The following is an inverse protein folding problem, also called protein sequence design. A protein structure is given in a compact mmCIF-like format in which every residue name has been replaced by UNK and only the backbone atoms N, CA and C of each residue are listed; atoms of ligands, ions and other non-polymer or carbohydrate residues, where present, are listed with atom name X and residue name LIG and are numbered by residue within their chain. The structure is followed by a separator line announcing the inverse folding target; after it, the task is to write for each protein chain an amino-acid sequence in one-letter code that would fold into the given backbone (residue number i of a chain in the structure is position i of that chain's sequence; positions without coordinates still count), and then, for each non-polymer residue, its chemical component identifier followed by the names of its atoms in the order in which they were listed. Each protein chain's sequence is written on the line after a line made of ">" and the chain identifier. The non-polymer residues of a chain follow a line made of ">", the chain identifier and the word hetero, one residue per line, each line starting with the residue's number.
data_IF_308346949629
#
_entry.id   IF_308346949629
#
_cell.length_a   1.000
_cell.length_b   1.000
_cell.length_c   1.000
_cell.angle_alpha   90.00
_cell.angle_beta   90.00
_cell.angle_gamma   90.00
#
_symmetry.space_group_name_H-M   'P 1'
#
loop_
_entity.id
_entity.type
_entity.pdbx_description
1 polymer ?
#
# COMPACT_ATOMS: atom_id res chain seq x y z
N UNK A 1 32.87 5.49 2.80
CA UNK A 1 32.23 3.84 1.94
C UNK A 1 30.56 4.30 1.54
N UNK A 2 30.40 4.90 3.04
CA UNK A 2 28.69 4.84 2.66
C UNK A 2 28.07 6.35 1.90
N UNK A 3 28.92 7.11 1.98
CA UNK A 3 28.97 8.29 1.13
C UNK A 3 29.04 8.21 -0.60
N UNK A 4 29.45 6.96 -1.13
CA UNK A 4 29.24 6.79 -2.41
C UNK A 4 27.83 5.66 -2.95
N UNK A 5 27.21 5.49 -1.88
CA UNK A 5 25.94 4.78 -1.82
C UNK A 5 24.70 4.91 -2.57
N UNK A 6 24.12 5.37 -3.58
CA UNK A 6 23.07 5.42 -4.47
C UNK A 6 22.25 5.22 -4.00
N UNK A 7 20.66 6.14 -4.13
CA UNK A 7 19.23 5.73 -3.85
C UNK A 7 18.70 4.84 -3.91
N UNK A 8 19.56 4.22 -5.27
CA UNK A 8 19.29 2.85 -5.52
C UNK A 8 19.71 1.49 -5.07
N UNK A 9 20.34 1.77 -4.10
CA UNK A 9 20.81 0.76 -3.60
C UNK A 9 19.82 -0.15 -2.59
N UNK A 10 19.54 -1.62 -2.73
CA UNK A 10 18.61 -2.29 -2.48
C UNK A 10 19.03 -2.08 -0.80
N UNK A 11 18.11 -1.84 -0.11
CA UNK A 11 17.96 -1.99 1.64
C UNK A 11 16.91 -2.61 2.19
N UNK A 12 17.32 -3.98 2.63
CA UNK A 12 16.23 -4.97 3.60
C UNK A 12 15.58 -3.86 4.70
N UNK A 13 14.46 -3.82 4.61
CA UNK A 13 13.76 -3.06 5.57
C UNK A 13 12.30 -4.30 6.69
N UNK A 14 12.17 -4.40 8.26
CA UNK A 14 11.67 -4.93 8.70
C UNK A 14 10.48 -3.69 9.76
N UNK A 15 9.38 -3.76 9.30
CA UNK A 15 8.57 -2.49 9.95
C UNK A 15 6.96 -2.71 10.47
N UNK A 16 6.87 -2.30 11.20
CA UNK A 16 5.62 -2.79 12.14
C UNK A 16 4.70 -1.62 12.50
N UNK A 17 3.84 -1.79 11.97
CA UNK A 17 2.28 -1.03 12.13
C UNK A 17 1.42 -1.67 12.57
N UNK A 18 0.30 -0.88 13.14
CA UNK A 18 -0.98 -1.06 13.63
C UNK A 18 -2.05 -1.37 11.93
N UNK A 19 -3.23 -1.35 12.38
CA UNK A 19 -4.29 -1.41 11.01
C UNK A 19 -4.78 -0.27 10.87
N UNK A 20 -5.20 1.20 11.79
CA UNK A 20 -5.08 2.55 10.88
C UNK A 20 -3.47 3.15 10.62
N UNK A 21 -2.56 2.86 11.01
CA UNK A 21 -1.34 3.22 10.09
C UNK A 21 -1.17 2.45 8.74
N UNK A 22 -1.78 1.46 8.56
CA UNK A 22 -1.82 0.88 7.43
C UNK A 22 -2.85 0.92 6.67
N UNK A 23 -3.91 1.35 6.78
CA UNK A 23 -5.19 2.06 6.37
C UNK A 23 -4.91 3.74 5.61
N UNK A 24 -4.00 3.94 6.78
CA UNK A 24 -3.61 5.52 5.83
C UNK A 24 -2.63 5.61 4.99
N UNK A 25 -1.77 4.53 5.16
CA UNK A 25 -0.62 4.08 4.69
C UNK A 25 -1.17 3.67 3.08
N UNK A 26 -1.88 2.67 3.08
CA UNK A 26 -1.92 1.99 1.60
C UNK A 26 -3.00 3.25 0.83
N UNK A 27 -3.61 3.99 1.28
CA UNK A 27 -4.72 5.12 0.69
C UNK A 27 -3.83 6.01 -0.06
N UNK A 28 -2.57 6.43 0.25
CA UNK A 28 -1.53 7.30 0.09
C UNK A 28 -0.60 6.64 -1.10
N UNK A 29 -0.17 5.79 -0.65
CA UNK A 29 1.04 5.27 -1.37
C UNK A 29 0.59 4.33 -2.40
N UNK A 30 -0.50 4.12 -2.94
CA UNK A 30 -1.08 3.03 -3.81
C UNK A 30 -1.07 4.02 -4.80
N UNK A 31 -1.78 5.22 -4.77
CA UNK A 31 -2.36 5.84 -5.80
C UNK A 31 -0.93 6.16 -7.14
N UNK A 32 -1.48 6.20 -8.35
CA UNK A 32 -0.37 6.86 -9.05
C UNK A 32 0.08 8.45 -8.94
N UNK A 33 0.10 8.85 -7.77
CA UNK A 33 0.81 9.96 -7.45
C UNK A 33 2.08 9.85 -6.88
N UNK A 34 1.87 8.71 -5.95
CA UNK A 34 2.74 8.10 -5.59
C UNK A 34 4.33 7.89 -6.32
N UNK A 35 5.60 7.94 -5.13
CA UNK A 35 6.86 7.51 -6.19
C UNK A 35 6.75 5.99 -6.44
N UNK A 36 7.35 5.31 -8.11
CA UNK A 36 7.11 4.56 -8.44
C UNK A 36 7.42 3.78 -7.42
N UNK A 37 8.52 3.68 -6.76
CA UNK A 37 9.17 3.14 -6.08
C UNK A 37 8.71 2.27 -5.13
N UNK A 38 7.79 2.52 -3.94
CA UNK A 38 7.11 2.52 -3.09
C UNK A 38 5.91 2.01 -3.48
N UNK A 39 5.20 2.27 -4.26
CA UNK A 39 3.61 1.94 -4.84
C UNK A 39 3.45 0.46 -5.06
N UNK A 40 4.65 -0.06 -5.85
CA UNK A 40 4.99 -1.86 -5.99
C UNK A 40 4.34 -2.75 -4.61
N UNK A 41 5.66 -1.91 -3.60
CA UNK A 41 5.83 -2.49 -2.48
C UNK A 41 4.27 -2.15 -1.63
N UNK A 42 3.89 -1.25 -2.08
CA UNK A 42 2.55 -1.03 -1.11
C UNK A 42 0.99 -1.96 -1.66
N UNK A 43 1.09 -1.76 -3.23
CA UNK A 43 0.14 -2.66 -3.41
C UNK A 43 0.04 -4.10 -2.98
N UNK A 44 1.37 -4.54 -2.72
CA UNK A 44 1.73 -5.98 -2.50
C UNK A 44 1.51 -6.23 -0.86
N UNK A 45 1.63 -5.31 -0.37
CA UNK A 45 1.43 -5.23 1.56
C UNK A 45 0.20 -5.21 1.75
N UNK A 46 -0.80 -4.27 0.77
CA UNK A 46 -2.12 -4.11 1.28
C UNK A 46 -3.14 -5.13 0.52
N UNK A 47 -2.44 -5.94 -0.08
CA UNK A 47 -2.78 -7.45 -0.53
C UNK A 47 -3.32 -8.27 0.91
N UNK A 48 -1.78 -8.45 1.38
CA UNK A 48 -1.80 -9.47 2.10
C UNK A 48 -2.54 -8.74 3.61
N UNK A 49 -2.66 -7.71 3.62
CA UNK A 49 -3.49 -6.85 4.97
C UNK A 49 -4.78 -7.16 4.66
N UNK A 50 -5.11 -6.61 3.50
CA UNK A 50 -7.08 -7.37 3.20
C UNK A 50 -7.14 -8.75 3.05
N UNK A 51 -6.10 -9.74 2.64
CA UNK A 51 -6.62 -11.01 3.05
C UNK A 51 -6.91 -11.62 4.37
N UNK A 52 -5.88 -10.87 5.30
CA UNK A 52 -6.16 -10.78 6.94
C UNK A 52 -6.74 -9.97 7.32
N UNK A 53 -7.56 -9.33 7.42
CA UNK A 53 -8.00 -8.19 8.14
C UNK A 53 -9.39 -7.81 6.59
N UNK A 54 -10.21 -8.31 6.50
CA UNK A 54 -11.07 -7.91 5.23
C UNK A 54 -11.96 -6.99 5.69
N UNK A 55 -12.47 -7.17 7.23
CA UNK A 55 -13.83 -6.53 7.98
C UNK A 55 -13.27 -4.79 7.71
N UNK A 56 -12.22 -4.73 7.40
CA UNK A 56 -11.44 -3.54 7.89
C UNK A 56 -11.48 -2.41 6.41
N UNK A 57 -10.81 -3.49 5.83
CA UNK A 57 -10.48 -3.33 4.23
C UNK A 57 -11.84 -2.57 3.49
N UNK A 58 -12.77 -3.45 3.54
CA UNK A 58 -14.03 -3.62 2.67
C UNK A 58 -14.37 -1.97 2.73
N UNK A 59 -13.84 -1.02 3.68
CA UNK A 59 -14.48 0.17 4.08
C UNK A 59 -13.33 1.43 3.34
N UNK A 60 -12.03 1.09 2.81
CA UNK A 60 -10.97 1.76 2.53
C UNK A 60 -11.42 2.24 1.08
N UNK A 61 -11.52 3.63 0.71
CA UNK A 61 -11.73 4.49 -0.22
C UNK A 61 -10.36 4.46 -0.78
N UNK A 62 -9.88 3.95 -2.30
CA UNK A 62 -8.78 3.99 -2.44
C UNK A 62 -9.29 5.51 -4.15
N UNK A 63 -8.49 5.80 -4.36
CA UNK A 63 -8.75 6.48 -5.71
C UNK A 63 -8.42 5.66 -7.25
N UNK A 64 -7.59 4.40 -6.93
CA UNK A 64 -7.08 3.35 -7.67
C UNK A 64 -7.06 2.35 -7.30
N UNK A 65 -8.46 1.28 -7.73
CA UNK A 65 -8.59 -0.07 -7.16
C UNK A 65 -7.62 -1.01 -7.92
N UNK A 66 -7.10 -1.73 -7.06
CA UNK A 66 -6.24 -3.16 -7.99
C UNK A 66 -6.88 -4.27 -8.88
N UNK A 67 -6.53 -4.58 -9.69
CA UNK A 67 -7.23 -5.13 -10.63
C UNK A 67 -7.89 -6.94 -9.05
N UNK A 68 -6.82 -7.09 -8.31
CA UNK A 68 -7.69 -8.21 -7.57
C UNK A 68 -8.20 -7.89 -6.44
N UNK A 69 -8.48 -6.60 -6.22
CA UNK A 69 -9.65 -5.88 -5.26
C UNK A 69 -10.77 -7.22 -4.96
N UNK A 70 -11.17 -7.54 -3.82
CA UNK A 70 -12.23 -8.24 -3.56
C UNK A 70 -12.98 -7.94 -3.11
N UNK A 71 -13.57 -6.60 -3.00
CA UNK A 71 -14.52 -5.70 -2.69
C UNK A 71 -15.78 -5.31 -3.72
N UNK A 72 -16.74 -5.03 -3.39
CA UNK A 72 -17.69 -4.39 -4.42
C UNK A 72 -17.50 -3.04 -4.12
N UNK A 73 -16.81 -2.03 -5.56
CA UNK A 73 -16.70 -1.28 -5.45
C UNK A 73 -17.66 -0.21 -5.21
N UNK A 74 -17.78 0.39 -4.07
CA UNK A 74 -19.12 1.40 -4.09
C UNK A 74 -19.49 2.14 -4.66
N UNK A 75 -20.82 1.93 -5.74
CA UNK A 75 -21.32 2.97 -6.33
C UNK A 75 -21.73 4.39 -6.00
N UNK A 76 -21.18 5.40 -6.02
CA UNK A 76 -20.86 6.72 -5.37
C UNK A 76 -19.36 7.75 -4.98
N UNK A 77 -19.37 8.19 -6.15
CA UNK A 77 -19.52 9.47 -6.37
C UNK A 77 -19.77 10.03 -7.67
#
# INVERSE_FOLDING_TARGET
>A
AQYLVTHAHNRRVLSKMNLRECYHLFKLRTSSLAHFSIRQPMIEAMRLAVETHPQLFQHLKLREYPGWWPFPRGEGD
#
